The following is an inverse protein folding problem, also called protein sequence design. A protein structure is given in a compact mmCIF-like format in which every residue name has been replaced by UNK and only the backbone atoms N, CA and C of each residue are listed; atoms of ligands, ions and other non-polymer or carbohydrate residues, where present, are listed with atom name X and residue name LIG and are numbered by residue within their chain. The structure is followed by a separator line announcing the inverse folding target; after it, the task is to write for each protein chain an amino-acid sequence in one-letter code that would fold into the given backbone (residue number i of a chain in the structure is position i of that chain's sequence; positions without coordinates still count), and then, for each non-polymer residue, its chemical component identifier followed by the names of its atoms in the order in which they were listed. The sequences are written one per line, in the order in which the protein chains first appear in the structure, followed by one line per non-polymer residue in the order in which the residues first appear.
data_IF_882043406224
#
_entry.id   IF_882043406224
#
_cell.length_a   1.000
_cell.length_b   1.000
_cell.length_c   1.000
_cell.angle_alpha   90.00
_cell.angle_beta   90.00
_cell.angle_gamma   90.00
#
_symmetry.space_group_name_H-M   'P 1'
#
loop_
_entity.id
_entity.type
_entity.pdbx_description
1 polymer ?
#
# COMPACT_ATOMS: atom_id res chain seq x y z
N UNK A 1 -10.93 -19.34 -19.52
CA UNK A 1 -11.15 -19.63 -18.62
C UNK A 1 -10.16 -19.04 -17.54
N UNK A 2 -10.76 -17.43 -16.67
CA UNK A 2 -10.27 -16.94 -15.94
C UNK A 2 -9.92 -17.42 -14.41
N UNK A 3 -8.96 -17.81 -14.12
CA UNK A 3 -8.44 -17.99 -12.54
C UNK A 3 -8.67 -16.89 -12.01
N UNK A 4 -9.63 -16.91 -10.83
CA UNK A 4 -9.92 -16.11 -10.02
C UNK A 4 -9.33 -16.41 -8.97
N UNK A 5 -7.96 -15.98 -8.53
CA UNK A 5 -7.29 -15.91 -7.67
C UNK A 5 -7.49 -15.07 -6.00
N UNK A 6 -8.52 -16.12 -5.95
CA UNK A 6 -8.51 -16.15 -4.35
C UNK A 6 -7.37 -15.67 -3.67
N UNK A 7 -6.65 -14.95 -3.59
CA UNK A 7 -5.92 -14.37 -2.67
C UNK A 7 -6.48 -13.93 -1.54
N UNK A 8 -6.36 -14.14 -0.50
CA UNK A 8 -7.17 -13.67 0.78
C UNK A 8 -6.24 -12.66 1.17
N UNK A 9 -7.52 -11.54 0.98
CA UNK A 9 -6.67 -10.20 1.20
C UNK A 9 -6.05 -10.24 2.51
N UNK A 10 -5.06 -10.54 2.21
CA UNK A 10 -3.93 -10.03 3.36
C UNK A 10 -3.92 -8.48 4.21
N UNK A 11 -5.09 -8.53 5.45
CA UNK A 11 -4.47 -7.22 6.16
C UNK A 11 -3.55 -7.20 6.53
N UNK A 12 -2.56 -6.21 6.91
CA UNK A 12 -1.46 -6.01 7.97
C UNK A 12 -1.45 -4.80 8.69
N UNK A 13 -0.82 -4.32 9.36
CA UNK A 13 -1.08 -3.32 10.43
C UNK A 13 -0.01 -2.34 9.59
N UNK A 14 -0.09 -0.90 10.12
CA UNK A 14 1.20 0.22 9.62
C UNK A 14 2.41 -0.28 9.76
N UNK A 15 2.62 -0.91 11.02
CA UNK A 15 4.07 -1.22 11.49
C UNK A 15 4.55 -2.66 10.64
N UNK A 16 3.48 -3.18 10.09
CA UNK A 16 3.86 -4.51 9.12
C UNK A 16 4.46 -4.01 7.95
N UNK A 17 3.49 -2.90 7.67
CA UNK A 17 3.74 -2.32 6.08
C UNK A 17 4.96 -1.60 6.05
N UNK A 18 5.18 -0.81 6.98
CA UNK A 18 6.49 0.17 7.29
C UNK A 18 7.45 -0.84 7.34
N UNK A 19 7.67 -2.30 8.22
CA UNK A 19 8.45 -3.10 7.95
C UNK A 19 9.28 -3.93 6.53
N UNK A 20 7.91 -4.07 5.87
CA UNK A 20 7.64 -4.56 4.02
C UNK A 20 8.50 -3.45 3.13
N UNK A 21 7.92 -2.14 3.46
CA UNK A 21 8.39 -1.39 2.48
C UNK A 21 9.39 -0.47 2.62
N UNK A 22 9.82 -0.72 3.80
CA UNK A 22 11.06 0.24 4.59
C UNK A 22 10.73 1.78 4.93
N UNK A 23 9.19 1.90 3.85
CA UNK A 23 9.21 3.29 4.95
C UNK A 23 8.37 3.21 5.93
N UNK A 24 8.40 5.07 6.59
CA UNK A 24 8.08 5.23 8.07
C UNK A 24 6.59 4.75 8.02
N UNK A 25 5.83 4.55 9.43
CA UNK A 25 4.35 4.59 9.24
C UNK A 25 4.26 5.96 9.26
N UNK A 26 4.39 7.37 9.35
CA UNK A 26 4.18 8.35 9.28
C UNK A 26 4.15 8.78 7.84
N UNK A 27 4.95 8.24 6.66
CA UNK A 27 4.40 7.88 5.37
C UNK A 27 3.55 7.64 5.05
N UNK A 28 3.54 5.94 5.24
CA UNK A 28 2.56 5.49 4.95
C UNK A 28 0.69 6.40 5.77
N UNK A 29 0.73 6.63 7.04
CA UNK A 29 -0.42 7.46 7.22
C UNK A 29 -0.59 8.56 6.59
N UNK A 30 0.32 9.10 6.00
CA UNK A 30 0.19 11.15 5.40
C UNK A 30 -0.79 10.12 4.12
N UNK A 31 -0.10 9.07 3.46
CA UNK A 31 -0.90 8.34 1.94
C UNK A 31 -2.12 7.75 2.51
N UNK A 32 -2.43 7.41 3.53
CA UNK A 32 -3.70 7.36 4.22
C UNK A 32 -4.89 8.62 4.46
N UNK A 33 -4.20 9.29 4.77
CA UNK A 33 -4.44 10.72 5.21
C UNK A 33 -4.69 11.42 3.95
N UNK A 34 -4.10 11.50 2.75
CA UNK A 34 -4.31 11.69 1.48
C UNK A 34 -5.14 11.37 0.49
N UNK A 35 -6.04 9.82 1.12
CA UNK A 35 -6.68 9.11 0.09
C UNK A 35 -5.66 8.33 -0.81
N UNK A 36 -4.46 8.03 -1.08
CA UNK A 36 -3.64 7.67 -1.68
C UNK A 36 -3.70 5.62 -1.47
N UNK A 37 -3.64 5.47 0.00
CA UNK A 37 -3.75 4.36 0.63
C UNK A 37 -5.06 3.96 1.18
N UNK A 38 -5.97 3.17 0.40
CA UNK A 38 -6.49 2.33 1.35
C UNK A 38 -6.57 2.03 2.55
N UNK A 39 -7.00 2.00 3.83
CA UNK A 39 -7.23 1.96 5.08
C UNK A 39 -8.04 1.57 5.78
N UNK A 40 -8.43 0.57 6.17
CA UNK A 40 -9.85 0.40 7.15
C UNK A 40 -9.39 -0.21 8.68
N UNK A 41 -10.44 0.34 9.25
CA UNK A 41 -10.48 0.89 10.92
C UNK A 41 -11.23 0.05 11.11
N UNK A 42 -11.39 -0.45 12.40
CA UNK A 42 -12.50 -1.54 13.18
C UNK A 42 -13.65 -0.59 13.87
N UNK A 43 -12.72 0.68 14.29
CA UNK A 43 -13.40 1.65 15.25
C UNK A 43 -13.11 3.17 13.87
N UNK A 44 -14.45 4.20 14.71
CA UNK A 44 -13.76 5.62 14.17
C UNK A 44 -13.38 6.66 15.74
N UNK A 45 -12.70 5.47 16.49
CA UNK A 45 -12.10 6.58 17.55
C UNK A 45 -10.89 6.84 16.49
N UNK A 46 -9.92 7.94 17.17
CA UNK A 46 -9.02 8.45 16.89
C UNK A 46 -8.29 7.38 17.81
N UNK A 47 -6.57 7.11 16.81
CA UNK A 47 -5.58 6.06 16.75
C UNK A 47 -6.14 4.42 17.31
N UNK A 48 -7.49 4.28 16.34
CA UNK A 48 -7.75 3.03 15.85
C UNK A 48 -7.33 2.10 15.25
N UNK A 49 -6.42 1.10 15.69
CA UNK A 49 -6.26 -0.32 14.78
C UNK A 49 -6.38 0.10 13.31
N UNK A 50 -5.14 0.56 12.21
CA UNK A 50 -5.48 0.73 10.59
C UNK A 50 -4.83 -0.75 10.23
N UNK A 51 -5.69 -0.92 9.45
CA UNK A 51 -4.82 -2.39 8.63
C UNK A 51 -4.84 -1.94 6.92
N UNK A 52 -4.35 -1.94 6.55
CA UNK A 52 -3.95 -1.94 4.91
C UNK A 52 -3.85 -3.16 4.42
N UNK A 53 -4.18 -2.85 2.74
CA UNK A 53 -4.12 -4.47 2.52
C UNK A 53 -2.49 -4.40 1.50
N UNK A 54 -1.67 -5.48 1.53
CA UNK A 54 -0.52 -5.45 1.05
C UNK A 54 -0.72 -4.88 -0.05
N UNK A 55 -1.56 -5.62 -1.31
CA UNK A 55 -1.88 -5.25 -2.77
C UNK A 55 -1.61 -3.43 -2.95
N UNK A 56 -1.96 -2.86 -2.05
CA UNK A 56 -2.32 -1.53 -2.16
C UNK A 56 -1.28 -0.92 -1.70
N UNK A 57 -0.48 -1.51 -0.64
CA UNK A 57 1.03 -1.60 -0.20
C UNK A 57 1.82 -0.99 -1.25
N UNK A 58 1.69 -2.24 -2.16
CA UNK A 58 2.65 -2.49 -3.10
C UNK A 58 2.70 -2.19 -4.36
N UNK A 59 1.40 -1.36 -4.59
CA UNK A 59 0.66 -0.38 -6.10
C UNK A 59 1.23 0.89 -5.50
N UNK A 60 1.18 1.35 -3.89
CA UNK A 60 2.15 2.78 -4.23
C UNK A 60 3.79 2.85 -5.33
N UNK A 61 3.94 1.89 -5.40
CA UNK A 61 5.43 1.86 -5.81
C UNK A 61 5.09 2.08 -7.43
N UNK A 62 5.47 3.19 -7.72
CA UNK A 62 5.55 3.19 -9.28
C UNK A 62 6.92 2.78 -10.23
N UNK A 63 7.36 1.98 -11.09
CA UNK A 63 8.44 1.70 -11.62
C UNK A 63 8.65 3.81 -12.45
N UNK A 64 10.22 4.05 -11.76
CA UNK A 64 11.08 4.45 -12.12
C UNK A 64 11.69 4.47 -13.57
N UNK A 65 11.24 4.09 -14.59
CA UNK A 65 12.02 4.01 -15.95
C UNK A 65 12.45 5.47 -16.45
N UNK A 66 13.84 5.33 -16.22
CA UNK A 66 14.29 6.86 -16.39
C UNK A 66 14.18 6.83 -17.99
N UNK A 67 13.51 8.11 -18.55
CA UNK A 67 13.29 8.46 -19.79
C UNK A 67 14.85 8.38 -20.95
N UNK A 68 16.08 7.57 -20.78
CA UNK A 68 17.09 7.65 -21.44
C UNK A 68 16.94 6.34 -22.08
N UNK A 69 16.31 5.29 -22.01
CA UNK A 69 15.58 4.17 -22.56
C UNK A 69 14.66 3.98 -23.45
N UNK A 70 13.51 4.97 -23.23
CA UNK A 70 13.03 5.49 -23.99
C UNK A 70 12.64 5.54 -25.45
N UNK A 71 13.87 5.49 -25.83
CA UNK A 71 14.77 6.69 -27.29
C UNK A 71 15.14 5.15 -27.79
N UNK A 72 14.91 4.08 -27.47
CA UNK A 72 15.66 3.09 -28.17
C UNK A 72 14.51 1.55 -28.71
N UNK A 73 13.41 2.09 -28.99
CA UNK A 73 12.29 1.65 -29.24
C UNK A 73 11.96 1.62 -30.96
#
# INVERSE_FOLDING_TARGET
MSARSTATPHFISLNDAATRTGFSTFTLRAKVNSGELPAYRISDKPRSAIRVKISDVDALFKPVIPPEIQAVR
#
